data_IF_493428886454
#
_entry.id   IF_493428886454
#
_cell.length_a   1.000
_cell.length_b   1.000
_cell.length_c   1.000
_cell.angle_alpha   90.00
_cell.angle_beta   90.00
_cell.angle_gamma   90.00
#
_symmetry.space_group_name_H-M   'P 1'
#
loop_
_entity.id
_entity.type
_entity.pdbx_description
1 polymer ?
#
# COMPACT_ATOMS: atom_id res chain seq x y z
N UNK A 1 5.33 -23.63 -3.84
CA UNK A 1 4.07 -23.62 -3.49
C UNK A 1 3.83 -23.98 -1.91
N UNK A 2 3.50 -23.35 -1.10
CA UNK A 2 3.21 -24.38 0.07
C UNK A 2 2.21 -25.03 -0.10
N UNK A 3 2.00 -26.34 0.74
CA UNK A 3 1.14 -27.25 0.49
C UNK A 3 -0.44 -26.48 1.14
N UNK A 4 -1.62 -26.82 0.48
CA UNK A 4 -2.89 -26.95 0.13
C UNK A 4 -3.28 -26.81 2.09
N UNK A 5 -3.43 -28.09 2.09
CA UNK A 5 -3.57 -28.36 3.38
C UNK A 5 -2.74 -27.51 4.48
N UNK A 6 -1.58 -27.09 4.73
CA UNK A 6 -0.91 -26.31 5.68
C UNK A 6 -2.04 -24.80 5.54
N UNK A 7 -2.15 -24.51 4.22
CA UNK A 7 -2.66 -23.26 3.84
C UNK A 7 -4.01 -23.08 4.43
N UNK A 8 -4.55 -24.08 4.68
CA UNK A 8 -6.03 -24.22 5.01
C UNK A 8 -5.93 -24.49 6.44
N UNK A 9 -5.40 -25.58 7.44
CA UNK A 9 -4.96 -25.84 8.73
C UNK A 9 -4.76 -24.35 9.32
N UNK A 10 -4.00 -23.03 8.60
CA UNK A 10 -3.02 -21.57 8.99
C UNK A 10 -4.67 -20.77 8.77
N UNK A 11 -5.01 -20.74 7.89
CA UNK A 11 -6.54 -20.22 7.82
C UNK A 11 -7.70 -20.35 9.17
N UNK A 12 -7.74 -21.63 9.16
CA UNK A 12 -8.73 -22.50 10.67
C UNK A 12 -8.47 -21.37 11.53
N UNK A 13 -6.91 -21.95 11.67
CA UNK A 13 -6.51 -21.38 12.93
C UNK A 13 -6.07 -19.39 13.53
N UNK A 14 -5.87 -19.18 12.29
CA UNK A 14 -5.95 -17.54 12.31
C UNK A 14 -7.23 -17.12 12.47
N UNK A 15 -8.50 -17.58 11.43
CA UNK A 15 -9.62 -17.34 11.39
C UNK A 15 -9.87 -17.47 13.37
N UNK A 16 -9.56 -18.43 13.82
CA UNK A 16 -10.28 -18.14 15.25
C UNK A 16 -9.83 -17.87 16.37
N UNK A 17 -8.77 -16.85 16.01
CA UNK A 17 -7.62 -16.33 16.71
C UNK A 17 -7.39 -14.79 16.10
N UNK A 18 -7.82 -14.08 15.34
CA UNK A 18 -7.95 -12.67 14.90
C UNK A 18 -7.80 -11.75 15.80
N UNK A 19 -8.52 -11.54 16.77
CA UNK A 19 -8.66 -10.86 17.78
C UNK A 19 -7.86 -10.63 18.17
N UNK A 20 -6.68 -11.78 19.10
CA UNK A 20 -5.92 -11.62 19.49
C UNK A 20 -4.40 -11.45 18.64
N UNK A 21 -4.43 -10.93 17.24
CA UNK A 21 -3.52 -10.30 16.72
C UNK A 21 -3.13 -8.85 16.89
N UNK A 22 -2.09 -8.32 16.53
CA UNK A 22 -1.44 -6.64 16.78
C UNK A 22 -2.15 -6.78 15.20
N UNK A 23 -2.13 -4.77 15.21
CA UNK A 23 -2.66 -4.31 13.79
C UNK A 23 -1.16 -5.18 12.67
N UNK A 24 0.10 -5.19 13.25
CA UNK A 24 1.15 -5.32 12.84
C UNK A 24 1.46 -6.92 11.98
N UNK A 25 0.48 -7.42 12.74
CA UNK A 25 0.66 -8.94 12.87
C UNK A 25 -0.87 -9.59 11.62
N UNK A 26 -1.84 -8.47 11.77
CA UNK A 26 -3.03 -9.13 10.87
C UNK A 26 -2.31 -8.34 9.18
N UNK A 27 -1.68 -7.27 9.61
CA UNK A 27 -1.10 -6.80 8.23
C UNK A 27 0.18 -7.53 7.12
N UNK A 28 0.88 -8.59 8.06
CA UNK A 28 1.68 -9.45 7.76
C UNK A 28 1.04 -10.91 7.03
N UNK A 29 -0.20 -10.90 8.19
CA UNK A 29 -1.30 -12.20 7.50
C UNK A 29 -2.05 -11.80 5.86
N UNK A 30 -2.18 -10.42 6.27
CA UNK A 30 -2.79 -10.52 4.55
C UNK A 30 -2.17 -10.26 3.58
N UNK A 31 -0.88 -9.49 3.76
CA UNK A 31 0.48 -9.62 2.63
C UNK A 31 0.59 -10.69 2.59
N UNK A 32 0.49 -11.90 3.08
CA UNK A 32 1.03 -13.29 2.91
C UNK A 32 0.13 -13.96 2.24
N UNK A 33 -1.08 -14.23 2.33
CA UNK A 33 -2.25 -14.09 2.01
C UNK A 33 -2.48 -13.78 0.07
N UNK A 34 -1.94 -12.44 -0.26
CA UNK A 34 -1.68 -11.72 -1.26
C UNK A 34 -0.83 -12.29 -2.13
N UNK A 35 0.33 -12.59 -1.63
CA UNK A 35 1.42 -12.83 -1.81
C UNK A 35 1.54 -14.51 -2.58
N UNK A 36 0.53 -15.02 -1.83
CA UNK A 36 0.62 -16.81 -2.02
C UNK A 36 -0.58 -16.81 -3.09
N UNK A 37 -1.08 -16.02 -3.66
CA UNK A 37 -2.38 -15.96 -4.23
C UNK A 37 -3.62 -16.59 -3.97
N UNK A 38 -3.99 -16.73 -2.88
CA UNK A 38 -4.46 -17.83 -2.15
C UNK A 38 -5.77 -16.68 -1.83
N UNK A 39 -6.96 -17.89 -2.18
CA UNK A 39 -7.83 -17.02 -1.97
C UNK A 39 -8.94 -17.50 -1.58
N UNK A 40 -8.91 -16.62 -0.02
CA UNK A 40 -9.77 -16.82 1.38
C UNK A 40 -10.73 -15.86 2.09
N UNK A 41 -11.91 -15.90 1.19
CA UNK A 41 -13.04 -14.69 1.76
C UNK A 41 -13.13 -15.06 3.15
N UNK A 42 -12.97 -15.92 3.71
CA UNK A 42 -13.52 -15.86 5.32
C UNK A 42 -12.31 -15.48 5.97
N UNK A 43 -11.48 -15.70 5.99
CA UNK A 43 -9.96 -15.31 6.48
C UNK A 43 -9.73 -13.63 6.06
N UNK A 44 -10.16 -13.27 4.33
CA UNK A 44 -9.84 -11.70 4.51
C UNK A 44 -11.20 -10.91 4.99
N UNK A 45 -12.04 -11.40 5.14
CA UNK A 45 -13.26 -10.91 5.67
C UNK A 45 -13.15 -10.28 7.22
N UNK A 46 -12.54 -11.20 7.77
CA UNK A 46 -11.98 -11.41 9.06
C UNK A 46 -11.39 -10.63 9.38
N UNK A 47 -10.43 -11.06 8.77
CA UNK A 47 -8.53 -9.43 9.06
C UNK A 47 -8.83 -8.18 8.42
N UNK A 48 -9.79 -7.76 7.38
CA UNK A 48 -10.03 -6.60 7.21
C UNK A 48 -10.96 -6.05 8.09
N UNK A 49 -12.10 -6.55 9.15
CA UNK A 49 -12.66 -6.08 10.12
C UNK A 49 -11.63 -5.99 11.16
N UNK A 50 -10.85 -6.49 11.73
CA UNK A 50 -10.23 -6.65 12.69
C UNK A 50 -9.00 -5.07 12.46
N UNK A 51 -8.43 -5.27 10.92
CA UNK A 51 -7.63 -4.12 10.69
C UNK A 51 -8.49 -2.71 11.06
N UNK A 52 -9.19 -2.90 10.29
CA UNK A 52 -10.22 -1.47 10.21
C UNK A 52 -10.43 -0.71 11.90
N UNK A 53 -10.36 -2.13 13.26
CA UNK A 53 -10.42 -1.21 14.47
C UNK A 53 -8.60 -1.18 14.95
N UNK A 54 -7.85 -1.53 14.22
CA UNK A 54 -6.43 -1.42 14.40
C UNK A 54 -5.54 -0.53 13.38
N UNK A 55 -6.04 0.25 12.52
CA UNK A 55 -5.36 0.99 11.64
C UNK A 55 -4.61 1.99 11.98
N UNK A 56 -4.78 2.62 13.42
CA UNK A 56 -4.18 3.83 14.35
C UNK A 56 -2.73 3.18 14.21
N UNK A 57 -2.66 1.55 15.12
CA UNK A 57 -1.58 1.37 15.35
C UNK A 57 -0.59 0.75 14.34
N UNK A 58 -1.11 0.67 13.06
CA UNK A 58 -0.37 0.20 11.83
C UNK A 58 1.40 1.78 11.57
N UNK A 59 2.07 0.81 11.19
CA UNK A 59 3.07 2.13 11.08
C UNK A 59 2.84 2.40 9.37
N UNK A 60 3.87 3.37 8.77
CA UNK A 60 3.51 4.01 7.36
C UNK A 60 3.96 2.36 6.91
N UNK A 61 4.80 1.58 6.78
CA UNK A 61 4.92 0.92 6.43
C UNK A 61 3.81 -0.94 6.28
N UNK A 62 3.21 -0.98 7.11
CA UNK A 62 2.53 -1.48 7.53
C UNK A 62 0.83 -1.47 7.00
N UNK A 63 0.23 -0.40 6.49
CA UNK A 63 -0.42 0.81 5.71
C UNK A 63 -0.23 0.30 4.68
N UNK A 64 0.80 0.38 4.27
CA UNK A 64 1.20 0.19 2.97
C UNK A 64 1.29 -1.20 2.66
N UNK A 65 1.47 -2.03 3.10
CA UNK A 65 1.67 -3.41 2.78
C UNK A 65 -0.36 -3.63 2.85
N UNK A 66 -1.05 -3.29 3.53
CA UNK A 66 -2.71 -3.69 3.66
C UNK A 66 -3.12 -3.11 2.73
N UNK A 67 -2.70 -1.86 1.98
CA UNK A 67 -3.15 -1.10 0.88
C UNK A 67 -2.70 -2.09 -0.25
N UNK A 68 -1.58 -2.64 -0.43
CA UNK A 68 -1.42 -3.26 -1.29
C UNK A 68 -1.75 -5.08 -1.46
N UNK A 69 -1.93 -5.45 -0.59
CA UNK A 69 -2.45 -6.85 -0.46
C UNK A 69 -3.70 -6.77 -1.24
N UNK A 70 -4.73 -5.59 -0.38
CA UNK A 70 -6.05 -6.04 -0.52
C UNK A 70 -6.31 -5.55 -2.27
N UNK A 71 -5.22 -4.56 -2.65
CA UNK A 71 -5.17 -3.92 -4.17
C UNK A 71 -4.70 -5.60 -5.10
N UNK A 72 -3.64 -6.38 -4.68
CA UNK A 72 -3.24 -7.62 -4.95
C UNK A 72 -4.67 -9.00 -4.76
N UNK A 73 -5.05 -8.67 -3.75
CA UNK A 73 -6.53 -9.53 -3.65
C UNK A 73 -7.66 -8.91 -3.96
N UNK A 74 -7.93 -8.14 -5.42
CA UNK A 74 -8.76 -7.52 -5.79
C UNK A 74 -10.11 -7.32 -4.95
N UNK A 75 -9.63 -6.81 -3.47
CA UNK A 75 -10.95 -6.66 -2.57
C UNK A 75 -11.35 -5.34 -2.55
N UNK A 76 -12.59 -5.24 -2.67
CA UNK A 76 -13.45 -4.27 -3.03
C UNK A 76 -14.13 -3.00 -1.26
N UNK A 77 -13.28 -4.12 -0.35
CA UNK A 77 -13.60 -3.43 0.93
C UNK A 77 -13.21 -1.66 0.91
N UNK A 78 -14.44 -0.87 0.55
CA UNK A 78 -14.15 0.44 0.72
C UNK A 78 -13.91 1.01 1.96
N UNK A 79 -14.67 0.72 3.20
CA UNK A 79 -14.57 1.21 4.27
C UNK A 79 -13.54 0.92 4.82
N UNK A 80 -12.15 -0.27 4.70
CA UNK A 80 -11.06 -0.16 5.08
C UNK A 80 -10.04 0.31 4.34
N UNK A 81 -9.96 0.78 2.94
CA UNK A 81 -9.29 1.75 2.29
C UNK A 81 -9.82 3.36 2.25
N UNK A 82 -10.65 3.68 2.93
CA UNK A 82 -10.83 4.93 3.50
C UNK A 82 -10.14 5.31 4.68
N UNK A 83 -10.13 4.18 5.57
CA UNK A 83 -9.64 4.17 6.96
C UNK A 83 -8.16 3.89 7.04
N UNK A 84 -7.34 3.39 6.15
CA UNK A 84 -5.89 3.48 5.36
C UNK A 84 -5.60 4.96 4.52
N UNK A 85 -6.94 5.76 4.02
CA UNK A 85 -6.77 6.99 3.44
C UNK A 85 -6.32 7.86 4.70
N UNK A 86 -7.09 7.73 5.98
CA UNK A 86 -7.08 8.89 6.94
C UNK A 86 -6.05 8.50 7.31
N UNK A 87 -5.78 7.51 7.74
CA UNK A 87 -4.65 7.09 8.98
C UNK A 87 -2.81 7.07 7.76
N UNK A 88 -3.05 6.97 6.55
CA UNK A 88 -1.83 7.61 5.82
C UNK A 88 -1.81 8.73 5.69
N UNK A 89 -3.05 9.74 5.64
CA UNK A 89 -2.67 11.39 5.76
C UNK A 89 -2.00 11.86 6.58
N UNK A 90 -2.06 10.94 8.07
CA UNK A 90 -1.48 11.31 9.38
C UNK A 90 -0.13 11.30 9.49
N UNK A 91 0.29 10.29 8.50
CA UNK A 91 1.40 8.92 8.29
C UNK A 91 2.43 9.79 7.56
N UNK A 92 2.05 10.56 6.60
CA UNK A 92 2.98 10.38 5.29
C UNK A 92 4.27 10.89 5.06
N UNK A 93 4.39 11.97 6.21
CA UNK A 93 6.20 12.30 7.00
C UNK A 93 7.07 10.90 7.44
N UNK A 94 6.24 9.86 7.46
CA UNK A 94 6.97 8.62 8.44
C UNK A 94 6.98 7.54 7.27
N UNK A 95 6.34 7.90 6.00
CA UNK A 95 6.26 6.94 4.89
C UNK A 95 7.84 6.98 3.98
N UNK A 96 8.66 5.71 3.72
CA UNK A 96 9.68 5.74 2.91
C UNK A 96 9.33 5.63 1.58
N UNK A 97 9.76 6.44 0.51
CA UNK A 97 9.53 6.34 -1.03
C UNK A 97 8.92 5.58 -2.00
N UNK A 98 9.12 4.05 -1.45
CA UNK A 98 8.27 2.90 -2.25
C UNK A 98 7.34 2.59 -1.01
N UNK A 99 7.14 2.79 -0.13
CA UNK A 99 5.79 3.00 0.63
C UNK A 99 4.68 3.86 0.32
N UNK A 100 4.90 4.89 -0.08
CA UNK A 100 4.08 6.08 -1.28
C UNK A 100 3.87 5.92 -2.08
N UNK A 101 5.03 5.04 -2.97
CA UNK A 101 4.49 4.68 -3.86
C UNK A 101 3.15 3.52 -4.02
N UNK A 102 3.83 2.20 -3.02
CA UNK A 102 2.89 1.40 -3.05
C UNK A 102 1.68 1.72 -2.63
N UNK A 103 1.40 2.16 -1.56
CA UNK A 103 -0.31 2.96 -1.41
C UNK A 103 -1.05 4.12 -2.31
N UNK A 104 0.11 4.70 -3.21
CA UNK A 104 -0.65 5.68 -4.56
C UNK A 104 -1.11 4.62 -5.54
N UNK A 105 -0.55 3.39 -5.68
CA UNK A 105 -0.79 2.45 -6.59
C UNK A 105 -1.96 2.01 -6.55
N UNK A 106 -1.83 1.43 -5.23
CA UNK A 106 -3.23 0.57 -4.77
C UNK A 106 -4.25 1.34 -4.90
N UNK A 107 -4.05 2.64 -4.50
CA UNK A 107 -5.45 3.32 -4.34
C UNK A 107 -5.75 3.29 -5.78
N UNK A 108 -4.92 3.82 -6.86
CA UNK A 108 -5.41 4.18 -8.09
C UNK A 108 -5.98 2.64 -8.90
N UNK A 109 -5.66 1.53 -8.77
CA UNK A 109 -5.21 0.24 -9.17
C UNK A 109 -6.57 0.07 -8.90
N UNK A 110 -7.56 0.70 -7.66
CA UNK A 110 -9.04 0.21 -7.48
C UNK A 110 -10.04 1.90 -8.07
N UNK A 111 -9.59 2.78 -8.69
CA UNK A 111 -10.17 4.04 -9.10
C UNK A 111 -10.37 4.86 -7.86
N UNK A 112 -9.75 4.14 -6.93
CA UNK A 112 -9.63 5.02 -5.26
C UNK A 112 -8.86 6.54 -5.83
N UNK A 113 -9.24 7.48 -6.34
CA UNK A 113 -8.27 8.42 -6.92
C UNK A 113 -8.88 9.91 -5.98
N UNK A 114 -8.95 10.01 -5.15
CA UNK A 114 -9.09 11.12 -4.15
C UNK A 114 -7.98 12.07 -4.22
N UNK A 115 -8.35 12.98 -4.94
CA UNK A 115 -7.49 14.29 -5.40
C UNK A 115 -6.50 15.12 -4.42
N UNK A 116 -7.01 14.96 -2.85
CA UNK A 116 -6.91 15.51 -2.16
C UNK A 116 -5.08 14.39 -1.63
N UNK A 117 -6.22 13.87 -1.31
CA UNK A 117 -5.14 12.34 -1.23
C UNK A 117 -3.74 12.20 -1.57
N UNK A 118 -3.89 12.18 -3.67
CA UNK A 118 -3.20 11.84 -4.09
C UNK A 118 -2.17 13.47 -4.31
N UNK A 119 -2.71 14.73 -4.02
CA UNK A 119 -1.50 15.87 -3.38
C UNK A 119 -0.81 15.59 -2.47
N UNK A 120 -1.68 15.31 -1.62
CA UNK A 120 -0.72 14.89 -0.30
C UNK A 120 0.61 14.04 -0.14
N UNK A 121 -0.04 12.89 -1.08
CA UNK A 121 1.94 11.84 -1.66
C UNK A 121 2.64 12.27 -2.41
N UNK A 122 1.92 13.27 -3.88
CA UNK A 122 3.14 13.91 -4.23
C UNK A 122 3.73 14.83 -3.18
N UNK A 123 3.12 15.37 -2.61
CA UNK A 123 3.78 16.40 -2.09
C UNK A 123 5.03 15.91 -1.12
N UNK A 124 4.75 14.69 -0.33
CA UNK A 124 5.59 14.20 0.84
C UNK A 124 6.74 13.35 -0.54
N UNK A 125 6.42 12.80 -2.00
CA UNK A 125 7.13 12.42 -2.24
C UNK A 125 8.39 13.35 -3.04
N UNK A 126 7.94 14.27 -3.15
CA UNK A 126 8.94 15.65 -3.99
C UNK A 126 9.84 16.05 -3.10
N UNK A 127 9.45 16.10 -1.59
CA UNK A 127 10.19 16.31 -0.59
C UNK A 127 11.42 15.04 -0.16
N UNK A 128 10.89 13.49 -0.79
CA UNK A 128 12.06 12.63 -0.30
C UNK A 128 12.53 12.10 -2.06
N UNK A 129 12.27 13.11 -2.86
CA UNK A 129 12.86 12.45 -4.30
C UNK A 129 14.28 12.03 -4.45
N UNK A 130 15.38 12.53 -3.65
CA UNK A 130 16.28 11.64 -3.40
C UNK A 130 16.47 10.28 -3.50
N UNK A 131 15.84 9.79 -2.70
CA UNK A 131 15.47 8.14 -2.08
C UNK A 131 15.12 7.58 -2.67
N UNK A 132 13.93 8.25 -3.69
CA UNK A 132 13.74 6.75 -4.16
C UNK A 132 14.16 6.47 -5.61
N UNK A 133 14.13 5.22 -5.34
CA UNK A 133 14.57 4.03 -6.16
C UNK A 133 13.94 4.15 -7.76
N UNK A 134 14.50 3.57 -8.57
CA UNK A 134 13.94 3.92 -10.14
C UNK A 134 12.89 2.87 -10.25
N UNK A 135 12.31 1.90 -9.39
CA UNK A 135 11.60 0.99 -9.33
C UNK A 135 10.53 2.28 -8.92
N UNK A 136 10.87 2.82 -7.47
CA UNK A 136 9.74 3.42 -6.84
C UNK A 136 9.13 5.01 -7.70
N UNK A 137 10.07 5.25 -8.37
CA UNK A 137 9.90 6.60 -9.40
C UNK A 137 8.53 5.79 -10.49
N UNK A 138 8.91 4.97 -11.37
CA UNK A 138 8.04 4.26 -12.15
C UNK A 138 6.66 3.97 -11.77
N UNK A 139 6.86 3.20 -10.65
CA UNK A 139 5.54 3.32 -9.91
C UNK A 139 4.31 4.29 -9.57
N UNK A 140 5.22 5.47 -9.13
CA UNK A 140 4.79 6.29 -8.58
C UNK A 140 4.25 7.24 -9.97
N UNK A 141 4.81 7.42 -11.06
CA UNK A 141 4.32 8.11 -12.13
C UNK A 141 3.36 6.83 -12.54
N UNK A 142 3.21 5.77 -12.50
CA UNK A 142 2.07 5.15 -13.38
C UNK A 142 1.13 5.50 -12.33
N UNK A 143 1.25 5.69 -10.84
CA UNK A 143 0.07 5.86 -9.83
C UNK A 143 -0.69 6.84 -10.24
N UNK A 144 0.25 8.03 -10.66
CA UNK A 144 -0.46 9.26 -10.76
C UNK A 144 -0.84 9.22 -12.14
N UNK A 145 -0.82 8.41 -13.23
CA UNK A 145 -1.70 8.74 -14.44
C UNK A 145 -2.78 7.43 -14.36
N UNK A 146 -2.45 6.22 -13.73
CA UNK A 146 -3.47 5.65 -13.54
C UNK A 146 -5.07 6.68 -13.07
N UNK A 147 -4.46 7.51 -12.17
CA UNK A 147 -5.48 8.03 -10.93
C UNK A 147 -5.96 8.96 -11.48
N UNK A 148 -5.53 9.56 -13.37
CA UNK A 148 -6.03 10.85 -13.66
C UNK A 148 -5.13 12.14 -13.20
N UNK A 149 -4.26 12.46 -12.40
CA UNK A 149 -4.07 13.15 -11.80
C UNK A 149 -2.77 13.68 -12.50
N UNK A 150 -2.81 14.69 -12.84
CA UNK A 150 -1.58 15.53 -13.53
C UNK A 150 -0.74 16.41 -12.35
N UNK A 151 -0.43 15.74 -11.61
CA UNK A 151 1.18 16.48 -10.83
C UNK A 151 2.39 17.57 -11.50
N UNK A 152 2.29 18.41 -11.93
CA UNK A 152 3.68 18.58 -12.50
C UNK A 152 4.22 18.71 -11.81
N UNK A 153 4.67 19.38 -10.64
CA UNK A 153 5.96 19.41 -9.65
C UNK A 153 6.04 17.76 -9.21
N UNK A 154 5.47 17.07 -9.17
CA UNK A 154 5.59 15.67 -9.61
C UNK A 154 6.25 15.41 -10.15
N UNK A 155 6.39 15.92 -11.46
CA UNK A 155 6.65 14.96 -12.67
C UNK A 155 7.61 15.77 -12.95
N UNK A 156 8.26 17.16 -12.57
CA UNK A 156 9.18 17.87 -13.25
C UNK A 156 10.32 16.93 -12.05
N UNK A 157 10.05 16.79 -10.41
CA UNK A 157 10.58 16.30 -9.91
C UNK A 157 11.42 15.04 -10.00
N UNK A 158 10.66 13.88 -10.69
CA UNK A 158 10.76 12.75 -10.98
C UNK A 158 11.54 12.96 -11.99
N UNK A 159 11.81 13.65 -12.96
CA UNK A 159 12.23 13.75 -14.19
C UNK A 159 13.83 14.41 -14.24
N UNK A 160 13.99 15.18 -13.53
CA UNK A 160 15.05 15.85 -12.90
C UNK A 160 15.86 14.83 -11.69
N UNK A 161 15.53 13.99 -10.69
CA UNK A 161 15.67 12.79 -10.36
C UNK A 161 16.08 11.42 -11.36
N UNK A 162 15.69 11.31 -12.48
CA UNK A 162 15.88 10.71 -13.45
C UNK A 162 17.29 10.98 -14.21
N UNK A 163 17.39 12.00 -14.69
CA UNK A 163 18.64 12.69 -15.20
C UNK A 163 19.93 12.78 -14.36
N UNK A 164 19.69 13.39 -13.17
CA UNK A 164 20.95 13.14 -12.48
C UNK A 164 21.66 11.89 -12.19
N UNK A 165 20.79 10.99 -12.07
CA UNK A 165 20.96 9.26 -11.81
C UNK A 165 21.57 8.69 -13.61
N UNK A 166 21.50 9.23 -14.67
CA UNK A 166 21.79 9.14 -16.04
C UNK A 166 23.23 9.50 -15.98
N UNK A 167 23.43 10.60 -15.37
CA UNK A 167 24.64 11.79 -15.89
C UNK A 167 25.89 10.55 -14.69
N UNK A 168 25.16 10.00 -13.63
CA UNK A 168 26.04 9.92 -12.55
C UNK A 168 26.23 8.53 -13.40
N UNK A 169 25.88 7.70 -14.27
CA UNK A 169 26.31 6.85 -14.98
C UNK A 169 27.52 6.69 -15.83
N UNK A 170 27.91 7.67 -16.74
CA UNK A 170 28.26 8.37 -17.57
C UNK A 170 29.87 8.88 -16.63
#
# INVERSE_FOLDING_TARGET
EAPESFVQALSMEATGRLGSFSGQGLSSLVWAWATLSVDDPQLLSGVTRELAGKARELSAQGLANVAWALATLDSEDTRLFLIIEQEALKKLGMFKPGELASVASAFARHGRCNREFFAAISKAAVLQRAEFTPQGFSRLAWAFAAAGVADRSLFEALGEAALARILELQ
#
